data_IF_785458696431
#
_entry.id   IF_785458696431
#
_cell.length_a   1.000
_cell.length_b   1.000
_cell.length_c   1.000
_cell.angle_alpha   90.00
_cell.angle_beta   90.00
_cell.angle_gamma   90.00
#
_symmetry.space_group_name_H-M   'P 1'
#
loop_
_entity.id
_entity.type
_entity.pdbx_description
1 polymer ?
#
# COMPACT_ATOMS: atom_id res chain seq x y z
N UNK A 1 32.09 60.81 29.51
CA UNK A 1 31.17 60.54 31.19
C UNK A 1 30.69 58.74 30.65
N UNK A 2 31.27 58.23 31.92
CA UNK A 2 31.07 56.90 31.57
C UNK A 2 29.82 56.69 31.84
N UNK A 3 29.27 55.40 30.62
CA UNK A 3 27.89 54.59 30.80
C UNK A 3 28.58 53.01 31.06
N UNK A 4 28.15 53.33 32.77
CA UNK A 4 28.26 51.44 33.29
C UNK A 4 26.79 50.71 33.03
N UNK A 5 27.39 49.33 32.25
CA UNK A 5 26.76 48.55 32.14
C UNK A 5 26.63 47.61 33.40
N UNK A 6 25.46 47.27 33.68
CA UNK A 6 25.09 46.13 34.44
C UNK A 6 24.40 45.14 33.89
N UNK A 7 25.59 43.63 34.18
CA UNK A 7 25.02 42.85 33.93
C UNK A 7 23.58 42.18 34.09
N UNK A 8 22.79 42.32 33.65
CA UNK A 8 21.54 41.33 34.80
C UNK A 8 21.64 39.93 34.78
N UNK A 9 22.03 39.55 35.81
CA UNK A 9 21.90 37.68 36.29
C UNK A 9 20.48 37.48 35.78
N UNK A 10 19.58 37.15 34.98
CA UNK A 10 18.80 36.07 35.49
C UNK A 10 19.06 34.25 35.43
N UNK A 11 18.90 34.55 37.04
CA UNK A 11 19.13 32.90 37.56
C UNK A 11 17.49 32.55 37.43
N UNK A 12 17.11 31.19 35.81
CA UNK A 12 16.55 31.13 36.04
C UNK A 12 16.12 29.42 37.14
N UNK A 13 15.43 29.67 38.07
CA UNK A 13 14.73 28.54 38.80
C UNK A 13 14.21 27.72 37.94
N UNK A 14 14.94 26.69 38.14
CA UNK A 14 14.40 25.32 37.55
C UNK A 14 13.05 24.89 37.73
N UNK A 15 11.82 25.19 37.36
CA UNK A 15 10.39 24.63 38.36
C UNK A 15 10.01 23.51 36.25
N UNK A 16 9.63 22.17 36.74
CA UNK A 16 9.51 21.21 35.58
C UNK A 16 8.53 21.75 34.53
N UNK A 17 8.39 22.79 33.81
CA UNK A 17 7.55 22.64 32.83
C UNK A 17 8.01 21.18 31.64
N UNK A 18 6.51 20.61 31.47
CA UNK A 18 6.54 19.79 30.78
C UNK A 18 6.41 20.18 29.46
N UNK A 19 7.68 20.09 28.19
CA UNK A 19 7.51 20.22 27.06
C UNK A 19 6.69 19.93 26.53
N UNK A 20 5.01 20.41 26.12
CA UNK A 20 4.49 19.95 25.20
C UNK A 20 5.18 19.95 23.71
N UNK A 21 5.81 19.05 23.48
CA UNK A 21 6.17 19.12 22.18
C UNK A 21 5.00 19.04 21.34
N UNK A 22 5.25 20.01 20.31
CA UNK A 22 4.03 20.17 19.16
C UNK A 22 4.01 19.00 18.56
N UNK A 23 2.86 18.38 18.27
CA UNK A 23 2.64 17.25 18.23
C UNK A 23 3.36 16.50 16.69
N UNK A 24 3.86 15.70 16.25
CA UNK A 24 4.47 15.63 14.97
C UNK A 24 4.04 15.31 14.36
N UNK A 25 3.93 16.06 13.35
CA UNK A 25 3.58 16.16 12.53
C UNK A 25 3.25 15.30 11.00
N UNK A 26 3.88 13.97 12.27
CA UNK A 26 4.22 12.77 11.08
C UNK A 26 3.62 11.24 11.76
N UNK A 27 2.54 11.18 12.92
CA UNK A 27 2.94 10.42 13.94
C UNK A 27 1.24 9.84 13.64
N UNK A 28 1.82 8.52 13.43
CA UNK A 28 0.38 7.61 12.87
C UNK A 28 -0.78 7.89 14.04
N UNK A 29 -0.65 8.08 15.02
CA UNK A 29 -2.00 8.56 16.27
C UNK A 29 -2.74 9.09 15.36
N UNK A 30 -2.14 10.15 14.30
CA UNK A 30 -3.12 11.49 14.07
C UNK A 30 -4.37 10.61 12.72
N UNK A 31 -3.48 10.20 11.41
CA UNK A 31 -4.38 9.44 10.85
C UNK A 31 -3.67 8.25 10.22
N UNK A 32 -3.15 7.11 11.09
CA UNK A 32 -2.51 5.91 10.67
C UNK A 32 -1.69 6.04 9.76
N UNK A 33 -2.01 4.83 8.98
CA UNK A 33 -0.99 4.46 7.73
C UNK A 33 -0.94 5.78 6.29
N UNK A 34 -1.93 6.12 7.04
CA UNK A 34 -3.10 7.21 5.49
C UNK A 34 -1.82 8.60 5.33
N UNK A 35 -1.31 8.98 4.37
CA UNK A 35 -0.60 10.32 4.21
C UNK A 35 -1.41 11.43 4.78
N UNK A 36 -0.26 12.27 5.07
CA UNK A 36 -1.16 13.09 6.01
C UNK A 36 -2.06 14.39 5.26
N UNK A 37 -1.53 14.70 4.01
CA UNK A 37 -2.37 15.31 2.98
C UNK A 37 -3.37 14.30 2.00
N UNK A 38 -4.11 14.44 1.35
CA UNK A 38 -4.82 13.94 0.32
C UNK A 38 -3.64 13.82 -0.71
N UNK A 39 -3.64 12.33 -1.31
CA UNK A 39 -2.70 11.77 -2.51
C UNK A 39 -2.48 13.13 -3.76
N UNK A 40 -1.52 13.32 -3.98
CA UNK A 40 -1.59 14.29 -5.28
C UNK A 40 -2.16 13.40 -6.32
N UNK A 41 -3.06 14.18 -6.76
CA UNK A 41 -3.96 13.41 -8.23
C UNK A 41 -3.72 13.50 -9.69
N UNK A 42 -2.72 14.65 -9.98
CA UNK A 42 -2.39 14.90 -11.14
C UNK A 42 -0.49 15.46 -10.54
N UNK A 43 0.07 14.77 -11.33
CA UNK A 43 1.78 15.51 -11.48
C UNK A 43 1.50 16.62 -12.08
N UNK A 44 2.41 17.51 -12.30
CA UNK A 44 2.33 18.40 -13.03
C UNK A 44 4.00 19.07 -13.77
N UNK A 45 4.21 20.08 -14.37
CA UNK A 45 5.19 20.44 -15.61
C UNK A 45 6.04 18.83 -16.28
N UNK A 46 7.51 18.82 -16.36
CA UNK A 46 7.76 17.78 -16.61
C UNK A 46 7.50 16.21 -15.62
N UNK A 47 7.08 16.17 -14.82
CA UNK A 47 6.11 14.73 -14.27
C UNK A 47 5.16 14.47 -15.07
N UNK A 48 4.54 14.91 -16.02
CA UNK A 48 3.15 14.81 -16.70
C UNK A 48 3.32 13.75 -17.33
N UNK A 49 4.63 13.31 -17.68
CA UNK A 49 4.50 12.08 -18.64
C UNK A 49 4.74 10.19 -17.92
N UNK A 50 5.43 11.01 -16.89
CA UNK A 50 4.97 9.96 -15.57
C UNK A 50 3.41 9.35 -15.39
N UNK A 51 2.73 10.29 -15.11
CA UNK A 51 1.48 10.42 -14.74
C UNK A 51 0.65 9.26 -15.66
N UNK A 52 0.90 9.86 -16.97
CA UNK A 52 0.44 9.24 -18.36
C UNK A 52 1.19 7.87 -18.63
N UNK A 53 2.28 7.58 -18.56
CA UNK A 53 2.92 6.27 -18.69
C UNK A 53 2.57 5.22 -17.66
N UNK A 54 2.47 5.83 -16.37
CA UNK A 54 1.83 5.04 -14.82
C UNK A 54 0.06 4.59 -15.40
N UNK A 55 -0.67 5.38 -15.79
CA UNK A 55 -1.89 4.98 -16.29
C UNK A 55 -1.57 4.28 -17.41
N UNK A 56 -0.92 4.49 -18.74
CA UNK A 56 -1.09 3.36 -20.03
C UNK A 56 -0.38 1.86 -19.46
N UNK A 57 0.79 1.88 -18.52
CA UNK A 57 0.91 0.36 -17.98
C UNK A 57 0.22 -0.39 -17.18
N UNK A 58 -0.40 0.62 -16.12
CA UNK A 58 -1.14 -0.03 -15.38
C UNK A 58 -2.57 -0.81 -15.86
N UNK A 59 -3.13 -0.30 -17.46
CA UNK A 59 -4.16 -0.64 -18.39
C UNK A 59 -3.85 -1.48 -18.94
N UNK A 60 -2.31 -1.70 -19.27
CA UNK A 60 -2.13 -2.80 -20.64
C UNK A 60 -2.77 -3.79 -20.51
N UNK A 61 -2.84 -4.59 -21.44
CA UNK A 61 -3.30 -6.22 -21.06
C UNK A 61 -2.24 -7.05 -20.62
N UNK A 62 -1.13 -6.68 -20.68
CA UNK A 62 -0.25 -8.01 -20.08
C UNK A 62 1.06 -7.16 -19.89
N UNK A 63 2.38 -8.22 -19.50
CA UNK A 63 3.35 -7.58 -18.73
C UNK A 63 4.28 -6.68 -19.70
N UNK A 64 4.69 -7.96 -20.86
CA UNK A 64 4.83 -7.44 -22.21
C UNK A 64 4.72 -5.86 -22.91
N UNK A 65 3.29 -6.04 -22.98
CA UNK A 65 3.10 -4.44 -23.35
C UNK A 65 2.98 -3.43 -22.55
N UNK A 66 3.59 -3.65 -21.25
CA UNK A 66 3.47 -2.47 -20.11
C UNK A 66 4.91 -2.09 -20.95
N UNK A 67 6.35 -3.29 -20.69
CA UNK A 67 7.15 -2.98 -20.45
C UNK A 67 7.41 -2.06 -22.04
N UNK A 68 6.64 -2.55 -23.20
CA UNK A 68 7.33 -1.79 -24.14
C UNK A 68 6.85 -0.07 -23.99
N UNK A 69 5.91 0.09 -23.48
CA UNK A 69 5.33 1.65 -22.99
C UNK A 69 6.37 2.33 -22.65
N UNK A 70 7.11 1.56 -21.72
CA UNK A 70 8.69 2.01 -20.95
C UNK A 70 9.63 2.22 -21.74
N UNK A 71 9.76 1.34 -22.40
CA UNK A 71 10.90 1.23 -23.41
C UNK A 71 10.66 2.81 -24.49
N UNK A 72 9.41 2.55 -24.95
CA UNK A 72 9.31 4.15 -25.84
C UNK A 72 9.38 4.91 -25.33
N UNK A 73 8.94 5.01 -24.21
CA UNK A 73 9.15 6.69 -22.78
C UNK A 73 10.11 7.16 -22.43
N UNK A 74 11.51 5.90 -22.18
CA UNK A 74 12.82 6.08 -22.26
C UNK A 74 13.38 6.60 -23.70
N UNK A 75 13.05 6.21 -25.05
CA UNK A 75 13.81 6.63 -25.89
C UNK A 75 13.11 7.95 -26.35
N UNK A 76 11.89 8.81 -25.94
CA UNK A 76 11.71 9.91 -26.15
C UNK A 76 12.09 10.88 -25.37
N UNK A 77 13.67 10.16 -24.45
CA UNK A 77 14.73 11.36 -23.44
C UNK A 77 13.96 12.20 -22.24
N UNK A 78 12.44 12.18 -22.26
CA UNK A 78 11.96 12.78 -20.78
C UNK A 78 11.89 12.30 -19.52
N UNK A 79 11.98 10.89 -19.43
CA UNK A 79 11.86 10.22 -18.08
C UNK A 79 13.64 10.04 -17.47
N UNK A 80 14.67 10.27 -18.65
CA UNK A 80 16.09 10.62 -17.63
C UNK A 80 15.99 11.73 -17.28
N UNK A 81 15.88 12.95 -18.01
CA UNK A 81 15.62 14.48 -17.37
C UNK A 81 14.66 14.29 -15.67
N UNK A 82 13.89 13.35 -15.33
CA UNK A 82 13.47 13.39 -14.30
C UNK A 82 13.97 13.32 -13.27
N UNK A 83 15.33 12.66 -13.50
CA UNK A 83 16.32 11.95 -12.11
C UNK A 83 17.04 13.14 -11.50
N UNK A 84 17.29 14.56 -12.16
CA UNK A 84 18.02 15.44 -12.09
C UNK A 84 16.88 16.34 -10.82
N UNK A 85 15.55 16.35 -11.15
CA UNK A 85 14.43 17.37 -10.76
C UNK A 85 13.91 16.77 -9.99
N UNK A 86 13.92 15.31 -9.09
CA UNK A 86 13.80 14.28 -7.90
C UNK A 86 13.95 15.21 -6.37
N UNK A 87 15.75 16.13 -6.46
CA UNK A 87 15.60 16.68 -5.59
C UNK A 87 14.96 18.09 -5.20
N UNK A 88 14.42 18.48 -6.58
CA UNK A 88 13.50 19.82 -6.64
C UNK A 88 11.78 19.50 -5.89
N UNK A 89 11.66 18.48 -6.16
CA UNK A 89 10.33 17.73 -5.83
C UNK A 89 10.21 17.97 -4.06
N UNK A 90 8.64 18.29 -4.11
CA UNK A 90 8.51 18.65 -2.42
C UNK A 90 8.17 17.47 -2.02
N UNK A 91 8.13 16.64 -0.76
CA UNK A 91 7.97 15.48 -0.32
C UNK A 91 6.76 14.99 -0.88
N UNK A 92 5.50 15.62 -0.67
CA UNK A 92 4.44 15.50 -1.05
C UNK A 92 4.10 14.96 -2.42
N UNK A 93 4.90 15.67 -3.47
CA UNK A 93 5.11 15.28 -5.00
C UNK A 93 5.97 14.45 -5.23
N UNK A 94 7.30 14.08 -3.94
CA UNK A 94 8.12 12.92 -4.20
C UNK A 94 7.44 11.34 -4.11
N UNK A 95 6.89 11.32 -3.09
CA UNK A 95 4.92 10.30 -2.50
C UNK A 95 4.50 10.33 -3.84
N UNK A 96 4.05 11.01 -4.76
CA UNK A 96 3.02 11.06 -5.65
C UNK A 96 3.93 10.21 -6.72
N UNK A 97 5.20 10.57 -7.24
CA UNK A 97 5.64 10.06 -8.00
C UNK A 97 6.39 8.62 -7.59
N UNK A 98 6.63 8.71 -6.44
CA UNK A 98 7.39 6.98 -6.17
C UNK A 98 6.47 6.37 -6.57
N UNK A 99 5.05 6.74 -5.63
CA UNK A 99 3.82 5.81 -6.37
C UNK A 99 3.53 5.28 -7.79
N UNK A 100 3.50 6.35 -9.12
CA UNK A 100 3.28 6.22 -10.15
C UNK A 100 4.74 4.84 -10.64
N UNK A 101 5.59 5.46 -10.38
CA UNK A 101 6.97 4.65 -10.29
C UNK A 101 6.50 2.82 -9.91
N UNK A 102 6.68 3.10 -8.41
CA UNK A 102 5.42 1.66 -8.27
C UNK A 102 4.36 0.99 -9.30
N UNK A 103 3.26 1.55 -9.79
CA UNK A 103 3.14 1.45 -10.39
C UNK A 103 3.38 0.33 -11.74
N UNK A 104 4.29 1.64 -12.42
CA UNK A 104 5.25 1.10 -13.53
C UNK A 104 5.57 -0.62 -13.43
N UNK A 105 6.55 0.03 -12.28
CA UNK A 105 7.54 -1.47 -11.47
C UNK A 105 6.24 -1.97 -11.42
N UNK A 106 4.92 -2.46 -11.00
CA UNK A 106 4.61 -3.79 -10.79
C UNK A 106 3.62 -4.16 -11.92
N UNK A 107 3.28 -3.16 -12.93
CA UNK A 107 2.78 -3.55 -14.24
C UNK A 107 3.50 -4.31 -15.25
N UNK A 108 5.36 -3.75 -15.38
CA UNK A 108 6.22 -4.40 -15.88
C UNK A 108 6.42 -5.93 -15.15
N UNK A 109 6.31 -6.43 -13.77
CA UNK A 109 6.49 -7.24 -13.12
C UNK A 109 8.27 -7.58 -13.22
N UNK A 110 8.34 -6.44 -12.53
CA UNK A 110 10.38 -6.60 -11.81
C UNK A 110 10.10 -5.63 -10.45
N UNK A 111 8.73 -6.04 -9.57
CA UNK A 111 8.51 -6.09 -8.59
C UNK A 111 9.70 -6.52 -7.35
N UNK A 112 10.28 -7.56 -7.74
CA UNK A 112 11.58 -8.99 -6.76
C UNK A 112 12.80 -7.86 -7.01
N UNK A 113 12.72 -6.75 -8.67
CA UNK A 113 14.11 -6.43 -9.25
C UNK A 113 14.50 -5.70 -8.17
N UNK A 114 15.76 -5.73 -7.86
CA UNK A 114 16.85 -5.13 -7.25
C UNK A 114 17.06 -3.93 -8.15
N UNK A 115 16.74 -2.80 -8.18
CA UNK A 115 17.45 -1.49 -9.59
C UNK A 115 19.19 -1.48 -8.81
N UNK A 116 19.71 -1.96 -8.09
CA UNK A 116 20.86 -1.60 -8.09
C UNK A 116 22.19 -2.20 -8.52
N UNK A 117 21.14 -3.73 -8.67
CA UNK A 117 21.84 -4.63 -9.27
C UNK A 117 22.66 -4.91 -10.21
N UNK A 118 23.74 -5.21 -10.94
CA UNK A 118 24.24 -5.14 -12.37
C UNK A 118 22.94 -6.42 -13.23
N UNK A 119 22.45 -7.15 -13.01
CA UNK A 119 21.84 -7.81 -13.41
C UNK A 119 20.17 -7.45 -13.93
N UNK A 120 19.66 -5.56 -12.83
CA UNK A 120 18.50 -5.29 -13.52
C UNK A 120 18.40 -4.54 -14.54
N UNK A 121 19.87 -4.19 -15.25
CA UNK A 121 20.65 -3.18 -16.19
C UNK A 121 20.32 -4.15 -17.69
N UNK A 122 20.16 -5.44 -17.14
CA UNK A 122 19.73 -6.15 -18.60
C UNK A 122 18.44 -6.70 -18.72
N UNK A 123 17.28 -6.13 -18.06
CA UNK A 123 15.72 -6.35 -17.70
C UNK A 123 15.12 -4.65 -18.06
N UNK A 124 15.90 -3.52 -17.42
CA UNK A 124 15.35 -2.61 -17.83
C UNK A 124 16.34 -1.62 -17.85
N UNK A 125 16.00 -0.74 -18.65
CA UNK A 125 16.62 0.42 -19.63
C UNK A 125 17.74 0.97 -17.98
N UNK A 126 18.74 1.37 -17.45
CA UNK A 126 19.35 2.05 -16.77
C UNK A 126 19.21 2.97 -15.90
N UNK A 127 18.63 3.83 -17.31
CA UNK A 127 17.94 5.60 -16.65
C UNK A 127 16.92 5.56 -16.51
N UNK A 128 16.00 4.55 -16.72
CA UNK A 128 14.42 4.48 -15.60
C UNK A 128 14.93 4.01 -14.05
N UNK A 129 16.11 2.39 -14.17
CA UNK A 129 16.92 2.20 -13.14
C UNK A 129 16.67 3.49 -11.83
N UNK A 130 17.25 4.66 -12.47
CA UNK A 130 18.28 5.71 -11.67
C UNK A 130 17.01 6.52 -11.19
N UNK A 131 16.31 6.77 -11.93
CA UNK A 131 15.00 7.38 -11.30
C UNK A 131 14.23 6.57 -10.40
N UNK A 132 14.05 5.22 -10.30
CA UNK A 132 13.66 4.11 -9.38
C UNK A 132 14.22 4.81 -8.20
N UNK A 133 14.99 4.62 -8.30
CA UNK A 133 16.05 4.41 -7.09
C UNK A 133 15.80 6.23 -6.56
N UNK A 134 16.78 6.85 -7.37
CA UNK A 134 16.47 8.20 -6.83
C UNK A 134 14.72 8.53 -6.15
N UNK A 135 14.03 7.97 -6.45
CA UNK A 135 12.39 8.01 -5.96
C UNK A 135 12.15 7.23 -4.60
N UNK A 136 12.76 6.07 -4.64
CA UNK A 136 12.95 5.76 -3.42
C UNK A 136 13.59 6.15 -2.15
N UNK A 137 14.61 6.22 -2.49
CA UNK A 137 15.71 7.17 -1.56
C UNK A 137 14.51 8.15 -1.37
N UNK A 138 14.35 9.16 -1.69
CA UNK A 138 13.58 10.54 -1.54
C UNK A 138 11.85 9.91 -0.47
N UNK A 139 12.15 9.10 -0.99
CA UNK A 139 10.18 8.65 -0.42
C UNK A 139 10.52 7.85 0.79
N UNK A 140 11.60 7.75 0.93
CA UNK A 140 12.20 6.89 2.38
C UNK A 140 11.81 5.08 2.28
N UNK A 141 11.76 4.72 0.84
CA UNK A 141 11.60 3.61 1.11
C UNK A 141 12.95 2.33 0.95
N UNK A 142 12.72 1.25 1.36
CA UNK A 142 13.88 0.62 0.78
C UNK A 142 13.54 -0.50 -0.57
N UNK A 143 12.29 -0.97 -0.32
CA UNK A 143 11.59 -2.24 -1.34
C UNK A 143 10.50 -1.09 -2.10
N UNK A 144 10.35 -0.25 -3.02
CA UNK A 144 9.51 0.57 -3.24
C UNK A 144 7.91 -0.38 -3.62
N UNK A 145 7.91 -1.25 -3.90
CA UNK A 145 6.56 -1.46 -4.48
C UNK A 145 6.05 -2.82 -3.79
N UNK A 146 5.32 -2.75 -3.07
CA UNK A 146 4.32 -3.33 -2.06
C UNK A 146 2.75 -2.78 -2.42
N UNK A 147 1.62 -3.21 -1.94
CA UNK A 147 0.24 -2.74 -2.19
C UNK A 147 0.43 -1.60 -1.23
N UNK A 148 0.82 -1.27 0.42
CA UNK A 148 0.56 -0.75 0.73
C UNK A 148 0.93 0.81 -0.04
N UNK A 149 2.04 0.90 -0.66
CA UNK A 149 2.32 1.82 -1.58
C UNK A 149 1.31 2.08 -2.66
N UNK A 150 1.14 0.89 -3.06
CA UNK A 150 0.12 1.31 -4.28
C UNK A 150 -1.32 1.20 -3.64
N UNK A 151 -1.54 1.53 -2.51
CA UNK A 151 -2.72 1.61 -2.32
C UNK A 151 -3.15 2.81 -1.46
N UNK A 152 -2.17 3.11 -0.48
CA UNK A 152 -2.44 4.60 0.54
C UNK A 152 -1.83 5.79 -0.25
N UNK A 153 -1.65 5.93 -1.38
CA UNK A 153 -0.71 6.82 -2.54
C UNK A 153 -1.94 6.81 -3.60
N UNK A 154 -2.58 5.97 -3.96
CA UNK A 154 -3.41 5.84 -5.13
C UNK A 154 -4.89 5.37 -4.92
N UNK A 155 -5.26 7.18 -4.28
CA UNK A 155 -7.03 7.05 -4.41
C UNK A 155 -7.24 9.06 -3.63
N UNK A 156 -8.34 9.39 -4.50
CA UNK A 156 -8.78 10.34 -4.44
C UNK A 156 -10.52 9.91 -3.60
N UNK A 157 -11.29 11.54 -3.13
CA UNK A 157 -12.67 11.40 -3.17
C UNK A 157 -13.02 11.64 -4.52
N UNK A 158 -13.90 10.88 -5.15
CA UNK A 158 -14.77 10.77 -6.45
C UNK A 158 -15.02 12.32 -6.69
N UNK A 159 -15.61 13.13 -5.16
CA UNK A 159 -15.70 14.49 -5.61
C UNK A 159 -14.96 15.39 -4.58
N UNK A 160 -14.99 17.08 -5.29
CA UNK A 160 -14.27 17.84 -4.40
C UNK A 160 -15.20 17.77 -2.62
N UNK A 161 -14.71 17.58 -1.45
CA UNK A 161 -15.57 17.69 -0.34
C UNK A 161 -15.87 19.33 -0.59
N UNK A 162 -16.97 19.24 -0.12
CA UNK A 162 -17.39 21.08 0.49
C UNK A 162 -16.59 21.36 1.74
N UNK A 163 -16.21 20.27 2.57
CA UNK A 163 -15.58 20.90 3.64
C UNK A 163 -14.31 20.47 4.01
N UNK A 164 -13.47 21.15 4.94
CA UNK A 164 -12.28 20.52 5.28
C UNK A 164 -12.07 19.18 6.07
N UNK A 165 -11.91 18.13 5.72
CA UNK A 165 -11.84 16.98 6.37
C UNK A 165 -10.54 16.54 6.92
N UNK A 166 -10.38 15.58 8.09
CA UNK A 166 -9.02 15.13 8.10
C UNK A 166 -8.63 13.76 7.06
N UNK A 167 -7.81 13.55 6.81
CA UNK A 167 -6.96 12.42 5.55
C UNK A 167 -7.93 11.30 5.95
N UNK A 168 -7.87 10.54 6.92
CA UNK A 168 -9.06 9.50 7.63
C UNK A 168 -10.22 9.64 7.58
N UNK A 169 -10.80 11.14 7.74
CA UNK A 169 -12.17 11.01 7.95
C UNK A 169 -12.94 11.07 6.67
N UNK A 170 -11.88 11.21 5.65
CA UNK A 170 -12.33 11.64 3.99
C UNK A 170 -12.23 10.51 3.59
N UNK A 171 -11.75 9.69 4.11
CA UNK A 171 -11.21 8.07 3.74
C UNK A 171 -12.14 7.36 4.20
N UNK A 172 -12.97 7.20 5.03
CA UNK A 172 -13.92 6.73 5.76
C UNK A 172 -15.55 7.05 4.95
N UNK A 173 -15.50 8.21 4.88
CA UNK A 173 -16.72 8.87 4.65
C UNK A 173 -17.10 9.05 3.34
N UNK A 174 -16.30 9.28 2.19
CA UNK A 174 -16.27 9.74 0.86
C UNK A 174 -16.38 8.38 -0.17
N UNK A 175 -17.01 8.60 -1.01
CA UNK A 175 -16.71 7.59 -1.97
C UNK A 175 -15.07 7.62 -2.95
N UNK A 176 -14.51 7.04 -2.56
CA UNK A 176 -13.06 7.19 -3.12
C UNK A 176 -13.06 6.48 -4.72
N UNK A 177 -12.07 6.93 -5.56
CA UNK A 177 -11.51 6.70 -6.79
C UNK A 177 -9.80 6.00 -6.83
N UNK A 178 -9.01 5.30 -7.53
CA UNK A 178 -8.28 5.27 -7.74
C UNK A 178 -7.49 6.16 -8.41
N UNK A 179 -6.42 7.61 -8.53
CA UNK A 179 -6.11 7.62 -9.18
C UNK A 179 -5.55 7.34 -10.39
N UNK A 180 -4.98 6.19 -10.19
CA UNK A 180 -3.93 5.41 -11.47
C UNK A 180 -5.30 4.23 -11.24
N UNK A 181 -5.67 3.82 -12.45
CA UNK A 181 -6.94 2.66 -12.78
C UNK A 181 -5.94 1.59 -13.41
N UNK A 182 -6.15 0.14 -12.94
CA UNK A 182 -6.07 -0.89 -13.93
C UNK A 182 -6.72 -1.90 -14.90
N UNK A 183 -7.71 -0.93 -14.56
CA UNK A 183 -8.77 -1.21 -15.73
C UNK A 183 -8.78 -0.04 -16.74
N UNK A 184 -8.89 -0.38 -17.96
CA UNK A 184 -8.78 0.39 -18.94
C UNK A 184 -10.11 1.08 -19.76
N UNK A 185 -9.65 2.41 -19.88
CA UNK A 185 -10.78 3.68 -19.94
C UNK A 185 -11.44 3.61 -19.25
N UNK A 186 -13.41 3.50 -19.56
CA UNK A 186 -14.22 3.58 -18.65
C UNK A 186 -14.89 2.25 -18.23
N UNK A 187 -14.12 1.42 -18.37
CA UNK A 187 -14.58 -0.36 -17.67
C UNK A 187 -14.94 0.10 -16.37
N UNK A 188 -15.47 -0.94 -15.73
CA UNK A 188 -15.74 -0.46 -14.00
C UNK A 188 -14.39 -1.14 -13.39
N UNK A 189 -14.22 -0.65 -12.33
CA UNK A 189 -12.93 -0.70 -10.78
C UNK A 189 -12.84 -1.56 -11.39
N UNK A 190 -11.37 -2.25 -11.20
CA UNK A 190 -11.14 -3.50 -11.48
C UNK A 190 -11.04 -4.51 -9.69
N UNK A 191 -10.49 -5.32 -9.63
CA UNK A 191 -10.69 -6.07 -8.27
C UNK A 191 -9.70 -5.72 -7.82
N UNK A 192 -8.43 -5.35 -8.60
CA UNK A 192 -7.35 -4.74 -7.49
C UNK A 192 -7.31 -3.58 -7.55
N UNK A 193 -8.37 -2.62 -7.88
CA UNK A 193 -8.64 -1.20 -7.88
C UNK A 193 -9.53 -1.31 -6.46
N UNK A 194 -10.33 -1.94 -6.41
CA UNK A 194 -10.99 -2.56 -5.01
C UNK A 194 -10.86 -2.62 -3.73
N UNK A 195 -9.46 -3.49 -4.21
CA UNK A 195 -8.70 -4.33 -2.64
C UNK A 195 -7.66 -2.78 -2.89
N UNK A 196 -7.12 -2.05 -2.96
CA UNK A 196 -6.69 -1.02 -3.00
C UNK A 196 -7.37 -0.08 -2.25
N UNK A 197 -8.49 0.38 -2.74
CA UNK A 197 -9.75 1.01 -2.01
C UNK A 197 -10.20 0.63 -0.70
N UNK A 198 -10.55 -0.72 -0.60
CA UNK A 198 -10.63 -1.63 0.20
C UNK A 198 -9.44 -1.18 1.45
N UNK A 199 -8.31 -1.37 0.79
CA UNK A 199 -7.23 -1.10 2.00
C UNK A 199 -6.97 -0.03 2.49
N UNK A 200 -7.19 0.98 1.27
CA UNK A 200 -7.36 2.19 2.04
C UNK A 200 -8.33 2.62 3.60
N UNK A 201 -9.74 2.28 2.86
CA UNK A 201 -10.45 2.11 3.97
C UNK A 201 -10.44 1.39 5.08
N UNK A 202 -9.85 0.38 5.47
CA UNK A 202 -9.12 -0.68 6.49
C UNK A 202 -8.13 0.66 7.28
N UNK A 203 -7.14 0.61 6.69
CA UNK A 203 -6.48 1.92 7.28
C UNK A 203 -6.87 2.87 7.92
N UNK A 204 -8.35 3.71 7.08
CA UNK A 204 -9.06 4.68 7.89
C UNK A 204 -9.90 4.47 8.83
N UNK A 205 -10.44 3.39 8.67
CA UNK A 205 -10.99 2.50 9.96
C UNK A 205 -10.03 2.24 11.54
N UNK A 206 -8.72 1.39 11.04
CA UNK A 206 -7.65 1.38 11.53
C UNK A 206 -7.21 1.96 12.89
N UNK A 207 -7.19 3.66 11.95
CA UNK A 207 -6.70 4.35 12.92
C UNK A 207 -7.30 4.11 14.53
N UNK A 208 -8.52 3.76 15.05
CA UNK A 208 -8.33 3.68 16.38
C UNK A 208 -7.55 2.68 16.97
N UNK A 209 -7.24 1.61 16.33
CA UNK A 209 -6.32 0.36 17.04
C UNK A 209 -5.33 0.84 16.81
N UNK A 210 -4.32 1.69 16.52
CA UNK A 210 -3.36 2.39 16.86
C UNK A 210 -3.48 3.50 18.05
N UNK A 211 -4.36 4.10 18.18
CA UNK A 211 -5.18 4.88 19.49
C UNK A 211 -4.76 4.28 20.89
N UNK A 212 -5.32 2.93 20.88
CA UNK A 212 -5.54 2.02 21.84
C UNK A 212 -4.19 0.98 21.72
N UNK A 213 -3.60 1.13 20.63
CA UNK A 213 -2.46 0.45 20.87
C UNK A 213 -1.18 1.16 22.38
N UNK A 214 -1.34 2.45 21.90
CA UNK A 214 -1.23 3.40 22.50
C UNK A 214 -1.26 3.30 24.16
N UNK A 215 -2.52 3.75 24.43
CA UNK A 215 -3.46 3.58 25.73
C UNK A 215 -2.72 1.99 26.05
N UNK A 216 -2.31 0.59 25.78
CA UNK A 216 -1.90 -0.33 26.01
C UNK A 216 -0.84 -0.59 26.49
N UNK A 217 0.22 0.50 25.79
CA UNK A 217 1.31 0.38 25.72
C UNK A 217 2.37 1.12 27.30
N UNK A 218 2.92 0.29 27.36
CA UNK A 218 3.57 0.73 28.77
C UNK A 218 2.56 0.64 30.33
N UNK A 219 1.50 -0.44 30.04
CA UNK A 219 0.34 -0.58 31.31
C UNK A 219 0.96 -1.80 31.67
N UNK A 220 0.65 -1.66 33.24
CA UNK A 220 1.56 -2.81 33.90
C UNK A 220 -0.08 -4.13 33.71
N UNK A 221 0.15 -5.39 33.76
CA UNK A 221 -1.06 -6.12 33.86
C UNK A 221 -1.60 -5.96 35.39
N UNK A 222 -2.94 -6.29 35.19
CA UNK A 222 -4.19 -5.97 36.57
C UNK A 222 -4.57 -4.61 36.54
N UNK A 223 -4.16 -3.69 35.84
CA UNK A 223 -4.93 -2.14 34.98
C UNK A 223 -6.42 -2.29 34.75
N UNK A 224 -7.67 -1.72 35.43
CA UNK A 224 -8.23 -2.54 34.95
C UNK A 224 -8.67 -1.62 33.38
N UNK A 225 -8.07 -0.62 32.99
CA UNK A 225 -7.90 0.11 31.79
C UNK A 225 -7.34 -0.67 30.54
N UNK A 226 -6.37 -1.84 31.02
CA UNK A 226 -6.25 -2.93 29.92
C UNK A 226 -7.19 -3.53 29.40
N UNK A 227 -8.29 -4.24 30.75
CA UNK A 227 -9.29 -5.46 30.09
C UNK A 227 -9.77 -4.41 28.87
N UNK A 228 -10.54 -3.16 29.61
CA UNK A 228 -11.12 -2.56 28.68
C UNK A 228 -10.53 -1.69 27.39
N UNK A 229 -9.36 -1.36 27.45
CA UNK A 229 -8.81 -1.21 26.09
C UNK A 229 -8.81 -3.00 25.39
N UNK A 230 -8.66 -3.66 25.83
CA UNK A 230 -8.43 -4.65 24.59
C UNK A 230 -10.10 -5.13 24.74
N UNK A 231 -11.19 -4.91 24.94
CA UNK A 231 -12.43 -5.26 24.65
C UNK A 231 -12.66 -4.14 23.65
N UNK A 232 -12.33 -2.64 23.54
CA UNK A 232 -12.47 -1.67 22.84
C UNK A 232 -11.58 -2.58 21.28
N UNK A 233 -10.59 -2.80 21.33
CA UNK A 233 -9.83 -3.04 20.33
C UNK A 233 -10.63 -4.14 19.44
N UNK A 234 -11.16 -5.37 20.32
CA UNK A 234 -12.09 -6.54 19.81
C UNK A 234 -13.14 -6.03 18.84
N UNK A 235 -13.91 -4.61 19.89
CA UNK A 235 -14.71 -4.45 18.38
C UNK A 235 -14.26 -3.95 17.77
N UNK A 236 -13.48 -3.20 17.52
CA UNK A 236 -13.16 -2.38 16.57
C UNK A 236 -12.61 -3.35 15.76
N UNK A 237 -11.72 -4.62 15.86
CA UNK A 237 -11.36 -5.78 15.21
C UNK A 237 -12.79 -6.14 14.70
N UNK A 238 -13.79 -6.28 14.82
CA UNK A 238 -15.06 -6.66 14.33
C UNK A 238 -15.42 -5.89 13.88
N UNK A 239 -15.60 -5.02 13.61
CA UNK A 239 -16.19 -3.78 12.65
C UNK A 239 -15.25 -4.00 11.67
N UNK A 240 -14.00 -3.66 11.91
CA UNK A 240 -13.03 -3.91 10.38
C UNK A 240 -13.69 -5.44 9.73
N UNK A 241 -13.76 -6.69 10.43
CA UNK A 241 -13.79 -7.59 9.75
C UNK A 241 -15.38 -7.62 9.08
N UNK A 242 -16.38 -6.94 9.56
CA UNK A 242 -17.88 -6.97 8.69
C UNK A 242 -17.55 -5.98 7.49
N UNK A 243 -16.40 -4.70 7.64
CA UNK A 243 -16.55 -3.94 6.37
C UNK A 243 -15.46 -5.10 5.26
N UNK A 244 -14.63 -5.93 5.79
CA UNK A 244 -13.96 -6.78 4.89
C UNK A 244 -14.90 -7.55 4.39
N UNK A 245 -15.86 -8.21 5.13
CA UNK A 245 -16.48 -9.04 4.23
C UNK A 245 -17.74 -8.44 2.98
N UNK A 246 -18.15 -7.00 3.53
CA UNK A 246 -18.85 -6.20 2.76
C UNK A 246 -18.08 -6.10 1.63
N UNK A 247 -17.16 -5.86 1.56
CA UNK A 247 -15.77 -5.48 0.46
C UNK A 247 -15.53 -6.71 -0.13
N UNK A 248 -15.42 -7.86 0.48
CA UNK A 248 -15.78 -8.92 -0.75
C UNK A 248 -16.74 -9.55 -1.52
N UNK A 249 -17.85 -9.12 -1.16
CA UNK A 249 -19.31 -9.38 -1.81
C UNK A 249 -18.70 -8.43 -3.19
N UNK A 250 -18.84 -6.97 -3.10
CA UNK A 250 -18.18 -6.18 -4.41
C UNK A 250 -17.19 -6.83 -4.84
N UNK A 251 -16.08 -7.02 -4.38
CA UNK A 251 -14.82 -7.05 -5.13
C UNK A 251 -15.15 -8.67 -6.18
N UNK A 252 -15.60 -9.30 -5.55
CA UNK A 252 -16.41 -10.70 -6.36
C UNK A 252 -17.09 -10.11 -7.57
N UNK A 253 -17.86 -9.57 -7.69
CA UNK A 253 -18.74 -8.78 -8.33
C UNK A 253 -17.47 -7.79 -9.64
N UNK A 254 -16.72 -7.66 -9.44
CA UNK A 254 -15.79 -6.76 -10.38
C UNK A 254 -14.82 -8.08 -11.40
N UNK A 255 -14.51 -7.03 -12.39
CA UNK A 255 -13.88 -7.51 -13.56
C UNK A 255 -12.24 -7.78 -13.12
N UNK A 256 -11.94 -8.97 -13.76
CA UNK A 256 -10.22 -9.26 -12.93
C UNK A 256 -9.52 -9.32 -14.69
N UNK A 257 -8.29 -8.92 -14.45
CA UNK A 257 -7.50 -9.29 -15.73
C UNK A 257 -6.40 -10.07 -15.66
N UNK A 258 -6.06 -10.39 -16.65
CA UNK A 258 -4.83 -11.72 -15.94
C UNK A 258 -3.34 -10.53 -15.76
N UNK A 259 -3.45 -9.62 -16.23
CA UNK A 259 -1.97 -8.57 -15.75
C UNK A 259 -2.07 -8.48 -13.93
N UNK A 260 -3.44 -8.02 -13.42
CA UNK A 260 -3.93 -8.07 -12.22
C UNK A 260 -3.88 -8.90 -11.75
N UNK A 261 -4.10 -10.48 -11.85
CA UNK A 261 -3.92 -11.36 -11.38
C UNK A 261 -1.89 -11.69 -11.06
N UNK A 262 -1.83 -11.12 -12.37
CA UNK A 262 0.07 -11.67 -12.47
C UNK A 262 0.50 -10.30 -11.23
N UNK A 263 0.33 -9.16 -10.87
CA UNK A 263 0.69 -8.26 -9.97
C UNK A 263 0.63 -8.61 -8.38
N UNK A 264 -0.96 -9.54 -8.26
CA UNK A 264 -1.36 -9.84 -7.00
C UNK A 264 -0.30 -11.17 -6.35
N UNK A 265 0.14 -12.04 -7.64
CA UNK A 265 1.17 -13.01 -7.30
C UNK A 265 2.66 -12.76 -7.10
N UNK A 266 2.56 -11.51 -7.83
CA UNK A 266 4.17 -11.11 -7.33
C UNK A 266 4.44 -10.59 -6.38
N UNK A 267 3.24 -9.99 -5.71
CA UNK A 267 3.35 -9.22 -4.71
C UNK A 267 3.21 -10.17 -3.68
N UNK A 268 2.23 -11.50 -3.44
CA UNK A 268 2.52 -12.27 -2.54
C UNK A 268 3.31 -13.15 -2.47
N UNK A 269 4.21 -13.39 -3.56
CA UNK A 269 5.50 -14.47 -3.56
C UNK A 269 6.34 -13.02 -2.86
N UNK A 270 6.62 -11.91 -2.67
CA UNK A 270 7.50 -11.32 -1.87
C UNK A 270 6.80 -10.84 -0.21
N UNK A 271 5.88 -11.37 0.16
CA UNK A 271 4.77 -10.87 1.29
C UNK A 271 4.85 -9.49 0.93
N UNK A 272 4.36 -8.75 0.39
CA UNK A 272 4.14 -7.40 0.16
C UNK A 272 2.87 -6.65 0.04
N UNK A 273 1.92 -7.75 0.75
CA UNK A 273 0.17 -7.58 0.47
C UNK A 273 -0.34 -6.85 2.11
N UNK A 274 0.04 -6.90 2.98
CA UNK A 274 -0.09 -6.61 3.92
C UNK A 274 -0.06 -5.41 4.51
N UNK A 275 -0.74 -4.81 4.92
CA UNK A 275 -1.79 -3.57 5.27
C UNK A 275 -1.14 -3.48 6.68
N UNK A 276 -0.77 -1.94 6.92
CA UNK A 276 0.27 -1.79 7.93
C UNK A 276 -0.64 -1.90 9.67
N UNK A 277 -1.85 -1.80 8.88
CA UNK A 277 -2.67 -2.00 10.43
C UNK A 277 -2.65 -2.67 10.83
N UNK A 278 -2.93 -4.00 9.99
CA UNK A 278 -2.73 -5.59 10.54
C UNK A 278 -0.95 -5.67 10.98
N UNK A 279 0.06 -5.42 10.57
CA UNK A 279 1.00 -5.41 11.64
C UNK A 279 1.15 -4.63 12.39
N UNK A 280 0.58 -3.56 12.62
CA UNK A 280 0.45 -2.95 14.02
C UNK A 280 -0.38 -3.55 15.52
N UNK A 281 -1.83 -4.36 14.60
CA UNK A 281 -2.64 -5.22 15.45
C UNK A 281 -1.49 -6.33 15.96
N UNK A 282 -0.78 -7.21 15.31
CA UNK A 282 0.41 -7.99 15.54
C UNK A 282 1.15 -7.60 16.23
N UNK A 283 1.64 -6.55 16.47
CA UNK A 283 2.65 -5.84 17.24
C UNK A 283 2.16 -5.89 18.22
N UNK A 284 1.33 -4.99 18.44
CA UNK A 284 0.48 -5.17 19.86
C UNK A 284 -0.01 -6.49 20.75
N UNK A 285 -0.56 -7.40 20.09
CA UNK A 285 -0.71 -8.66 20.76
C UNK A 285 0.46 -9.57 20.28
N UNK A 286 1.16 -9.63 19.76
CA UNK A 286 2.72 -10.12 19.64
C UNK A 286 2.21 -11.39 19.15
N UNK A 287 1.30 -11.47 18.20
CA UNK A 287 1.54 -11.95 16.64
C UNK A 287 2.34 -11.83 15.70
N UNK A 288 2.56 -12.95 14.57
CA UNK A 288 3.78 -12.78 13.62
C UNK A 288 5.05 -13.26 13.14
N UNK A 289 5.00 -14.40 14.35
CA UNK A 289 6.34 -14.95 14.32
C UNK A 289 7.61 -14.14 14.32
N UNK A 290 8.80 -14.29 15.00
CA UNK A 290 10.10 -14.03 15.71
C UNK A 290 10.14 -12.94 14.96
N UNK A 291 10.80 -11.67 16.48
CA UNK A 291 11.85 -10.59 15.63
C UNK A 291 12.67 -11.14 15.30
N UNK A 292 13.23 -11.21 13.72
CA UNK A 292 14.49 -11.63 13.16
C UNK A 292 14.48 -11.50 11.44
N UNK A 293 15.06 -11.99 10.71
CA UNK A 293 15.57 -12.62 9.14
C UNK A 293 14.05 -12.79 8.78
N UNK A 294 13.24 -13.42 9.27
CA UNK A 294 11.65 -13.85 9.28
C UNK A 294 10.27 -12.91 9.26
N UNK A 295 9.26 -13.39 8.60
CA UNK A 295 8.26 -12.62 7.95
C UNK A 295 7.86 -11.33 8.41
N UNK A 296 8.28 -11.03 9.72
CA UNK A 296 7.61 -9.57 10.02
C UNK A 296 8.57 -8.87 9.38
N UNK A 297 9.55 -9.19 9.21
CA UNK A 297 10.84 -8.13 8.40
C UNK A 297 10.67 -8.13 7.20
N UNK A 298 10.18 -9.26 6.56
CA UNK A 298 9.95 -9.16 5.22
C UNK A 298 8.76 -8.26 5.00
N UNK A 299 7.62 -8.64 5.80
CA UNK A 299 6.62 -7.51 5.19
C UNK A 299 6.89 -6.50 5.52
N UNK A 300 7.61 -5.65 6.84
CA UNK A 300 7.89 -4.24 6.69
C UNK A 300 8.58 -4.09 5.70
N UNK A 301 9.69 -4.50 5.08
CA UNK A 301 10.58 -3.90 4.28
C UNK A 301 10.04 -3.04 3.06
N UNK A 302 8.66 -3.13 2.61
CA UNK A 302 7.90 -2.57 1.60
C UNK A 302 6.95 -0.99 2.58
N UNK A 303 7.59 -0.88 3.21
CA UNK A 303 6.97 0.44 4.30
C UNK A 303 8.41 1.51 4.14
N UNK A 304 7.53 2.60 4.50
CA UNK A 304 8.78 4.20 4.74
C UNK A 304 9.76 3.77 5.89
N UNK A 305 11.10 4.19 5.67
CA UNK A 305 11.72 3.73 7.10
C UNK A 305 10.76 4.26 8.73
N UNK A 306 10.30 5.23 8.76
CA UNK A 306 9.68 5.99 9.88
C UNK A 306 8.93 4.90 10.02
N UNK A 307 8.15 4.51 9.61
CA UNK A 307 6.74 3.76 9.90
C UNK A 307 7.30 2.24 10.01
N UNK A 308 8.65 1.49 10.20
CA UNK A 308 9.15 0.14 10.17
C UNK A 308 9.75 1.01 11.80
N UNK A 309 10.21 1.98 11.77
CA UNK A 309 11.16 1.84 13.13
C UNK A 309 9.85 2.35 14.00
N UNK A 310 8.55 3.42 14.00
CA UNK A 310 7.68 3.32 14.20
C UNK A 310 6.88 1.88 15.10
N UNK A 311 6.78 0.50 14.19
CA UNK A 311 6.17 -0.55 14.77
C UNK A 311 7.27 -1.44 15.27
N UNK A 312 8.60 -1.19 15.11
CA UNK A 312 10.11 -1.69 16.43
C UNK A 312 9.30 -0.83 17.32
N UNK A 313 9.79 0.48 17.90
CA UNK A 313 9.03 0.76 19.20
C UNK A 313 7.88 0.75 19.60
N UNK A 314 6.62 0.33 18.48
CA UNK A 314 5.57 -0.41 19.07
C UNK A 314 5.65 -1.47 19.82
N UNK A 315 6.20 -2.76 19.31
CA UNK A 315 6.51 -4.04 19.20
C UNK A 315 7.37 -3.82 20.95
N UNK A 316 8.04 -2.91 21.14
CA UNK A 316 8.87 -3.68 22.10
C UNK A 316 8.19 -2.46 23.55
N UNK A 317 7.03 -1.25 23.26
CA UNK A 317 6.18 -1.00 24.59
C UNK A 317 4.97 -1.80 24.64
N UNK A 318 4.93 -2.90 23.86
CA UNK A 318 3.73 -3.84 23.76
C UNK A 318 4.34 -5.05 24.72
N UNK A 319 5.48 -5.44 24.93
CA UNK A 319 5.89 -6.78 25.99
C UNK A 319 5.08 -6.99 26.80
N UNK A 320 4.92 -6.08 27.59
CA UNK A 320 3.97 -6.45 29.05
C UNK A 320 2.69 -7.04 28.55
N UNK A 321 1.60 -6.05 27.62
CA UNK A 321 0.68 -6.74 27.25
C UNK A 321 0.43 -8.43 26.95
N UNK A 322 1.90 -8.49 25.73
CA UNK A 322 1.92 -10.20 25.43
C UNK A 322 1.77 -11.22 26.83
N UNK A 323 2.89 -10.67 28.33
CA UNK A 323 2.69 -11.38 29.07
C UNK A 323 1.57 -11.74 29.65
N UNK A 324 0.65 -11.02 28.73
CA UNK A 324 -1.24 -11.96 29.71
C UNK A 324 -1.75 -13.09 28.59
N UNK A 325 -1.05 -13.59 28.08
CA UNK A 325 -0.87 -14.92 27.27
C UNK A 325 -0.54 -15.60 28.35
N UNK A 326 0.45 -16.26 29.47
CA UNK A 326 0.29 -16.70 30.16
C UNK A 326 -0.26 -16.23 31.55
N UNK A 327 -1.46 -15.32 31.71
CA UNK A 327 -1.68 -15.44 32.92
C UNK A 327 -3.20 -15.91 33.04
N UNK A 328 -4.10 -15.42 34.32
CA UNK A 328 -5.36 -15.99 34.45
C UNK A 328 -6.00 -14.39 34.90
N UNK A 329 -7.34 -14.24 34.60
CA UNK A 329 -8.28 -13.19 35.23
C UNK A 329 -8.86 -12.76 33.86
N UNK A 330 -9.65 -11.53 34.01
CA UNK A 330 -10.47 -10.60 32.98
C UNK A 330 -9.87 -10.11 32.05
N UNK A 331 -8.43 -9.75 32.48
CA UNK A 331 -7.34 -8.80 31.21
C UNK A 331 -6.30 -9.84 30.43
N UNK A 332 -6.49 -10.88 30.51
CA UNK A 332 -5.72 -12.28 29.71
C UNK A 332 -7.32 -13.02 29.14
N UNK A 333 -8.15 -13.14 29.84
CA UNK A 333 -9.54 -13.00 29.05
C UNK A 333 -9.57 -12.19 27.92
N UNK A 334 -9.76 -11.52 27.96
CA UNK A 334 -9.84 -9.84 27.17
C UNK A 334 -8.93 -9.87 26.15
N UNK A 335 -7.73 -10.13 26.33
CA UNK A 335 -6.50 -10.08 25.39
C UNK A 335 -6.61 -11.65 24.66
N UNK A 336 -6.93 -12.78 25.16
CA UNK A 336 -7.43 -13.88 23.98
C UNK A 336 -8.24 -13.71 22.99
N UNK A 337 -9.83 -13.24 23.37
CA UNK A 337 -10.09 -12.72 22.84
C UNK A 337 -9.66 -11.56 21.79
N UNK A 338 -8.94 -10.82 21.76
CA UNK A 338 -8.28 -9.81 20.91
C UNK A 338 -7.56 -10.07 19.78
N UNK A 339 -7.11 -11.57 20.33
CA UNK A 339 -5.74 -12.47 19.63
C UNK A 339 -7.05 -13.36 18.84
N UNK A 340 -8.03 -13.79 18.58
CA UNK A 340 -9.61 -14.88 18.39
C UNK A 340 -9.82 -13.89 17.13
N UNK A 341 -10.32 -12.91 17.74
CA UNK A 341 -10.81 -11.85 16.82
C UNK A 341 -9.66 -10.84 15.88
N UNK A 342 -8.27 -10.72 16.12
CA UNK A 342 -7.42 -10.45 15.02
C UNK A 342 -6.95 -11.92 14.05
N UNK A 343 -6.77 -13.26 14.35
CA UNK A 343 -6.99 -14.16 13.39
C UNK A 343 -8.13 -14.20 12.46
N UNK A 344 -9.39 -13.85 13.09
CA UNK A 344 -10.69 -14.13 12.32
C UNK A 344 -10.78 -12.59 11.42
N UNK A 345 -10.01 -11.70 11.31
CA UNK A 345 -9.88 -10.14 10.63
C UNK A 345 -8.89 -10.59 9.76
N UNK A 346 -7.90 -11.32 9.74
CA UNK A 346 -6.53 -11.74 9.31
C UNK A 346 -7.04 -12.90 7.90
N UNK A 347 -7.92 -13.40 8.57
CA UNK A 347 -8.61 -14.68 7.55
C UNK A 347 -9.42 -13.92 6.84
N UNK A 348 -10.06 -12.92 6.98
CA UNK A 348 -11.37 -12.17 6.16
C UNK A 348 -10.70 -10.97 5.18
N UNK A 349 -9.46 -11.02 5.66
CA UNK A 349 -8.27 -9.79 4.98
C UNK A 349 -7.56 -10.63 3.75
N UNK A 350 -7.24 -11.84 4.35
CA UNK A 350 -6.58 -13.45 3.03
C UNK A 350 -7.56 -13.71 2.07
N UNK A 351 -8.63 -13.86 2.52
CA UNK A 351 -9.42 -13.76 1.93
C UNK A 351 -10.25 -13.02 0.53
N UNK A 352 -10.14 -11.43 1.36
CA UNK A 352 -10.40 -10.61 0.00
C UNK A 352 -9.48 -10.72 -1.07
N UNK A 353 -8.27 -10.66 -0.66
CA UNK A 353 -6.97 -10.94 -1.44
C UNK A 353 -7.09 -12.16 -2.73
N UNK A 354 -7.38 -13.25 -2.00
CA UNK A 354 -7.40 -14.55 -2.61
C UNK A 354 -8.59 -13.94 -3.62
N UNK A 355 -9.78 -13.37 -3.38
CA UNK A 355 -10.34 -12.92 -4.13
C UNK A 355 -10.11 -12.11 -5.75
N UNK A 356 -9.53 -11.10 -5.11
CA UNK A 356 -9.15 -9.94 -5.53
C UNK A 356 -7.88 -11.27 -7.04
N UNK A 357 -6.82 -11.85 -6.58
CA UNK A 357 -6.19 -12.63 -7.08
C UNK A 357 -6.50 -13.42 -8.14
N UNK A 358 -8.24 -13.88 -7.65
CA UNK A 358 -8.50 -15.18 -8.74
C UNK A 358 -8.87 -14.93 -9.65
N UNK A 359 -8.70 -15.76 -10.89
CA UNK A 359 -8.45 -15.63 -12.06
C UNK A 359 -10.33 -15.09 -12.83
N UNK A 360 -10.96 -14.18 -13.39
CA UNK A 360 -12.10 -14.69 -14.52
C UNK A 360 -12.23 -15.81 -14.80
N UNK A 361 -13.86 -16.30 -13.90
CA UNK A 361 -14.17 -17.28 -14.78
C UNK A 361 -14.46 -17.37 -16.34
N UNK A 362 -13.71 -17.59 -16.80
CA UNK A 362 -13.77 -18.11 -18.49
C UNK A 362 -14.93 -18.50 -19.08
N UNK A 363 -16.03 -17.45 -18.99
CA UNK A 363 -16.91 -17.62 -19.38
C UNK A 363 -17.08 -17.19 -20.94
N UNK A 364 -17.10 -18.63 -21.70
CA UNK A 364 -17.33 -19.38 -23.63
C UNK A 364 -15.57 -19.12 -23.70
N UNK A 365 -15.73 -20.40 -23.51
CA UNK A 365 -14.78 -21.39 -24.95
C UNK A 365 -15.51 -20.48 -26.39
N UNK A 366 -14.57 -19.57 -27.12
CA UNK A 366 -14.66 -19.39 -28.32
C UNK A 366 -14.63 -20.51 -29.34
N UNK A 367 -15.84 -20.40 -29.94
CA UNK A 367 -15.83 -21.60 -31.11
C UNK A 367 -14.43 -22.23 -31.43
N UNK A 368 -14.37 -23.34 -30.90
CA UNK A 368 -12.60 -24.53 -31.96
C UNK A 368 -12.96 -24.41 -33.12
N UNK A 369 -11.97 -23.42 -33.91
CA UNK A 369 -12.30 -23.04 -35.14
C UNK A 369 -11.32 -24.73 -35.11
N UNK A 370 -11.90 -25.75 -36.04
CA UNK A 370 -11.57 -26.62 -36.32
C UNK A 370 -11.15 -26.30 -37.57
N UNK A 371 -9.77 -26.02 -37.87
CA UNK A 371 -9.02 -25.96 -39.41
C UNK A 371 -8.89 -27.77 -39.47
N UNK A 372 -9.54 -28.54 -40.86
CA UNK A 372 -9.67 -28.94 -41.07
C UNK A 372 -9.53 -28.49 -42.49
N UNK A 373 -7.99 -28.21 -43.44
CA UNK A 373 -8.07 -28.18 -44.25
C UNK A 373 -7.89 -29.17 -45.28
N UNK A 374 -8.48 -29.03 -46.57
CA UNK A 374 -9.00 -29.74 -47.35
C UNK A 374 -8.36 -29.49 -48.87
N UNK A 375 -7.25 -28.48 -49.35
CA UNK A 375 -7.22 -28.16 -50.93
C UNK A 375 -7.32 -29.51 -51.76
N UNK A 376 -8.31 -29.87 -52.07
CA UNK A 376 -7.71 -30.47 -53.62
C UNK A 376 -7.95 -29.91 -54.83
N UNK A 377 -6.72 -29.95 -54.95
CA UNK A 377 -6.15 -29.02 -56.44
C UNK A 377 -7.19 -29.15 -57.84
N UNK A 378 -7.11 -28.28 -58.62
CA UNK A 378 -8.10 -28.40 -59.82
C UNK A 378 -6.35 -28.92 -60.39
N UNK A 379 -6.86 -30.05 -61.56
CA UNK A 379 -6.72 -30.33 -62.67
C UNK A 379 -7.38 -29.77 -63.63
N UNK A 380 -6.37 -29.38 -64.72
CA UNK A 380 -7.74 -28.44 -65.79
C UNK A 380 -7.84 -29.66 -66.80
N UNK A 381 -8.45 -29.35 -68.01
CA UNK A 381 -9.45 -29.95 -68.97
C UNK A 381 -8.12 -30.82 -70.17
N UNK A 382 -9.13 -31.71 -70.87
CA UNK A 382 -9.20 -31.81 -71.90
C UNK A 382 -10.05 -32.83 -72.84
N UNK A 383 -10.42 -32.17 -73.93
CA UNK A 383 -11.25 -33.07 -75.04
C UNK A 383 -11.72 -34.50 -75.22
N UNK A 384 -12.87 -34.90 -75.61
CA UNK A 384 -13.05 -36.31 -76.51
C UNK A 384 -14.80 -36.07 -76.98
N UNK A 385 -14.59 -36.08 -77.74
CA UNK A 385 -16.28 -36.05 -78.07
C UNK A 385 -16.50 -37.47 -78.20
N UNK A 386 -17.82 -38.13 -78.34
CA UNK A 386 -18.65 -39.15 -78.94
C UNK A 386 -20.11 -39.84 -78.02
#
# INVERSE_FOLDING_TARGET
MTIKVYPKIIRYVRKGASMTSLPDPDNPLVHGFLPQRLPAPHLAGGWTDLDALARAAAAAPCREEARLLVEEACRTTELPALRLRVARLSEHRAKAAAMRMAVIVAACGWTDLDPTSSRAGRVADERFLALWTSLAHRSDHTRLVGLPMLSLLNWAPLRKPGRALPVDQLARTEPLVPIVHWSAGDQPLSRLDRLMLATVRLEAHGVWLFRLAESLAGRSPGDRSVSVALCRMTRVQHALHGQLRSNAVKLSLAPATGQQCAVLAALAEQEALEPPVLLAADAVLGMGGPMGAGSRCQQRRHLAARHRAWLSTLDRRSVAVRTLAHRRGADADAYRDAQESLVALRCAYAELVRTAARPAATGCAGPAHRTTGGLRRSGMPVDGAA
#
